data_IF_769236191487
#
_entry.id   IF_769236191487
#
_cell.length_a   1.000
_cell.length_b   1.000
_cell.length_c   1.000
_cell.angle_alpha   90.00
_cell.angle_beta   90.00
_cell.angle_gamma   90.00
#
_symmetry.space_group_name_H-M   'P 1'
#
loop_
_entity.id
_entity.type
_entity.pdbx_description
1 polymer ?
#
# COMPACT_ATOMS: atom_id res chain seq x y z
N UNK A 1 54.69 35.00 -28.37
CA UNK A 1 54.71 33.47 -28.40
C UNK A 1 54.70 32.67 -27.33
N UNK A 2 55.55 33.11 -26.11
CA UNK A 2 55.06 32.20 -25.09
C UNK A 2 53.87 32.43 -24.28
N UNK A 3 53.20 33.80 -23.90
CA UNK A 3 52.06 34.46 -23.55
C UNK A 3 51.25 33.66 -23.98
N UNK A 4 50.71 33.55 -25.32
CA UNK A 4 49.61 32.73 -25.97
C UNK A 4 50.04 31.21 -25.86
N UNK A 5 50.93 30.32 -25.62
CA UNK A 5 51.23 29.48 -25.04
C UNK A 5 50.42 29.30 -23.78
N UNK A 6 50.65 30.16 -22.63
CA UNK A 6 49.99 30.14 -21.52
C UNK A 6 48.57 30.20 -21.19
N UNK A 7 48.31 31.28 -22.37
CA UNK A 7 46.63 31.23 -22.21
C UNK A 7 45.76 30.39 -22.86
N UNK A 8 46.25 29.33 -24.15
CA UNK A 8 45.91 27.85 -24.37
C UNK A 8 46.11 26.91 -23.65
N UNK A 9 47.01 26.55 -22.84
CA UNK A 9 47.01 25.85 -21.70
C UNK A 9 46.50 25.84 -20.48
N UNK A 10 46.36 27.28 -20.01
CA UNK A 10 44.62 27.81 -19.24
C UNK A 10 43.60 27.74 -19.86
N UNK A 11 43.24 27.62 -21.07
CA UNK A 11 41.64 27.37 -21.54
C UNK A 11 41.41 25.80 -21.40
N UNK A 12 42.37 25.31 -22.15
CA UNK A 12 42.45 23.33 -22.15
C UNK A 12 42.25 23.24 -20.62
N UNK A 13 43.06 23.59 -19.71
CA UNK A 13 43.09 22.80 -18.10
C UNK A 13 41.51 23.21 -17.79
N UNK A 14 41.30 24.67 -18.00
CA UNK A 14 39.54 25.03 -17.48
C UNK A 14 38.85 24.42 -18.68
N UNK A 15 38.40 24.30 -19.60
CA UNK A 15 37.60 23.52 -20.36
C UNK A 15 37.78 21.94 -19.84
N UNK A 16 38.94 21.01 -19.52
CA UNK A 16 38.81 19.74 -18.93
C UNK A 16 38.00 19.69 -17.66
N UNK A 17 38.48 20.93 -16.60
CA UNK A 17 37.91 21.06 -15.75
C UNK A 17 36.04 20.44 -15.68
N UNK A 18 36.22 22.00 -16.28
CA UNK A 18 34.60 21.81 -16.78
C UNK A 18 33.21 20.48 -16.93
N UNK A 19 34.55 19.83 -18.43
CA UNK A 19 33.99 18.91 -18.55
C UNK A 19 33.73 17.64 -16.97
N UNK A 20 34.84 17.29 -16.53
CA UNK A 20 34.99 16.64 -15.36
C UNK A 20 33.66 16.82 -14.54
N UNK A 21 34.21 18.03 -13.70
CA UNK A 21 32.92 18.54 -12.88
C UNK A 21 31.66 18.18 -13.62
N UNK A 22 31.37 18.36 -15.00
CA UNK A 22 30.05 17.72 -15.64
C UNK A 22 29.58 16.41 -15.29
N UNK A 23 30.32 15.57 -15.81
CA UNK A 23 30.55 14.41 -15.76
C UNK A 23 30.22 13.96 -14.32
N UNK A 24 31.17 14.09 -13.43
CA UNK A 24 30.70 13.87 -12.23
C UNK A 24 29.43 14.21 -11.23
N UNK A 25 28.57 15.71 -11.66
CA UNK A 25 27.29 15.77 -11.70
C UNK A 25 26.83 14.45 -12.58
N UNK A 26 26.93 14.45 -13.52
CA UNK A 26 25.96 13.38 -14.69
C UNK A 26 26.13 11.95 -13.57
N UNK A 27 27.16 11.16 -13.26
CA UNK A 27 27.30 10.34 -12.62
C UNK A 27 26.56 10.36 -11.27
N UNK A 28 26.49 11.54 -10.48
CA UNK A 28 26.15 11.70 -8.95
C UNK A 28 24.26 11.41 -9.33
N UNK A 29 23.93 12.23 -10.66
CA UNK A 29 22.69 11.90 -11.04
C UNK A 29 22.21 10.56 -11.15
N UNK A 30 23.50 9.67 -11.97
CA UNK A 30 23.00 8.40 -12.44
C UNK A 30 22.59 7.80 -11.44
N UNK A 31 23.66 7.63 -10.51
CA UNK A 31 23.68 7.10 -9.00
C UNK A 31 22.62 6.84 -8.04
N UNK A 32 21.96 8.03 -7.83
CA UNK A 32 20.39 8.59 -7.35
C UNK A 32 19.85 7.76 -8.21
N UNK A 33 19.36 7.76 -9.47
CA UNK A 33 18.46 7.17 -10.40
C UNK A 33 18.40 5.47 -10.35
N UNK A 34 20.02 4.65 -10.16
CA UNK A 34 20.41 3.91 -9.90
C UNK A 34 19.38 3.31 -8.56
N UNK A 35 19.85 3.94 -7.74
CA UNK A 35 19.20 3.67 -6.28
C UNK A 35 17.90 3.68 -6.70
N UNK A 36 16.97 4.75 -7.14
CA UNK A 36 15.52 4.62 -7.09
C UNK A 36 15.36 3.47 -8.06
N UNK A 37 15.63 3.48 -8.89
CA UNK A 37 15.63 1.68 -9.92
C UNK A 37 16.01 0.44 -8.80
N UNK A 38 17.05 -0.06 -8.27
CA UNK A 38 17.14 -0.38 -7.19
C UNK A 38 15.99 -0.57 -6.02
N UNK A 39 15.55 0.42 -5.43
CA UNK A 39 14.54 0.41 -4.69
C UNK A 39 13.07 -0.15 -5.28
N UNK A 40 12.65 0.10 -6.57
CA UNK A 40 11.65 -0.21 -7.00
C UNK A 40 11.41 -1.52 -7.50
N UNK A 41 12.66 -1.68 -8.00
CA UNK A 41 12.66 -3.58 -8.44
C UNK A 41 12.78 -4.10 -6.90
N UNK A 42 13.41 -3.93 -5.68
CA UNK A 42 13.00 -4.27 -4.38
C UNK A 42 11.84 -4.19 -3.87
N UNK A 43 10.92 -3.46 -4.12
CA UNK A 43 9.16 -3.01 -3.95
C UNK A 43 8.77 -3.86 -4.80
N UNK A 44 8.84 -4.25 -5.86
CA UNK A 44 8.31 -5.21 -6.98
C UNK A 44 8.48 -6.44 -7.09
N UNK A 45 9.74 -7.28 -6.38
CA UNK A 45 9.83 -8.74 -6.10
C UNK A 45 9.28 -8.63 -4.56
N UNK A 46 8.87 -7.63 -3.91
CA UNK A 46 8.54 -8.07 -2.30
C UNK A 46 6.65 -7.77 -2.71
N UNK A 47 6.33 -7.58 -3.99
CA UNK A 47 5.06 -7.46 -3.78
C UNK A 47 4.76 -8.69 -4.85
N UNK A 48 5.60 -9.36 -5.81
CA UNK A 48 5.51 -10.08 -6.87
C UNK A 48 5.56 -11.38 -5.87
N UNK A 49 6.04 -11.45 -4.52
CA UNK A 49 6.28 -12.45 -3.60
C UNK A 49 4.86 -12.77 -3.04
N UNK A 50 4.45 -11.30 -2.62
CA UNK A 50 3.29 -11.37 -1.38
C UNK A 50 2.01 -11.72 -2.57
N UNK A 51 1.83 -11.35 -3.67
CA UNK A 51 0.82 -11.89 -4.87
C UNK A 51 0.81 -13.39 -4.90
N UNK A 52 2.16 -13.97 -5.04
CA UNK A 52 1.82 -15.55 -5.17
C UNK A 52 1.89 -15.98 -4.15
N UNK A 53 2.08 -15.73 -2.85
CA UNK A 53 1.39 -16.11 -1.75
C UNK A 53 -0.09 -16.07 -1.17
N UNK A 54 -0.45 -14.75 -2.29
CA UNK A 54 -2.24 -14.35 -1.85
C UNK A 54 -2.91 -15.72 -3.00
N UNK A 55 -2.04 -15.36 -4.43
CA UNK A 55 -2.53 -16.55 -5.20
C UNK A 55 -2.92 -18.31 -4.89
N UNK A 56 -1.78 -18.64 -3.95
CA UNK A 56 -1.44 -19.74 -3.37
C UNK A 56 -2.28 -19.86 -2.23
N UNK A 57 -3.26 -18.87 -1.01
CA UNK A 57 -3.75 -18.72 -0.41
C UNK A 57 -5.24 -18.62 -0.97
N UNK A 58 -5.03 -18.09 -2.20
CA UNK A 58 -6.71 -17.95 -2.89
C UNK A 58 -6.91 -19.27 -3.97
N UNK A 59 -5.88 -20.09 -4.45
CA UNK A 59 -6.06 -21.33 -4.55
C UNK A 59 -6.64 -22.41 -3.97
N UNK A 60 -5.66 -22.49 -2.73
CA UNK A 60 -6.12 -23.17 -1.34
C UNK A 60 -7.59 -22.43 -0.95
N UNK A 61 -7.95 -21.30 -0.96
CA UNK A 61 -9.24 -20.73 -0.10
C UNK A 61 -10.16 -20.94 -1.34
N UNK A 62 -10.37 -21.20 -2.97
CA UNK A 62 -10.65 -21.46 -3.75
C UNK A 62 -11.67 -22.51 -3.36
N UNK A 63 -10.42 -23.74 -3.41
CA UNK A 63 -10.40 -24.74 -2.81
C UNK A 63 -11.62 -25.19 -1.71
N UNK A 64 -11.34 -24.56 -1.17
CA UNK A 64 -12.08 -24.07 0.10
C UNK A 64 -14.11 -23.49 0.22
N UNK A 65 -14.13 -22.75 -1.18
CA UNK A 65 -15.02 -21.94 -1.56
C UNK A 65 -15.69 -22.63 -2.56
N UNK A 66 -15.20 -23.09 -3.49
CA UNK A 66 -16.30 -23.80 -4.09
C UNK A 66 -17.44 -24.92 -3.01
N UNK A 67 -16.84 -24.96 -1.90
CA UNK A 67 -17.66 -25.16 -0.98
C UNK A 67 -18.43 -24.21 -0.45
N UNK A 68 -18.32 -23.19 -0.23
CA UNK A 68 -19.49 -22.04 0.04
C UNK A 68 -18.80 -20.70 -0.75
N UNK A 69 -19.62 -19.99 -1.22
CA UNK A 69 -20.00 -18.68 -1.54
C UNK A 69 -21.03 -18.28 -1.28
N UNK A 70 -21.87 -17.25 -1.12
CA UNK A 70 -20.95 -15.82 -0.98
C UNK A 70 -20.85 -14.69 -0.26
N UNK A 71 -20.42 -13.44 -1.30
CA UNK A 71 -20.19 -12.25 -0.59
C UNK A 71 -19.31 -11.45 0.23
N UNK A 72 -18.83 -10.83 -0.56
CA UNK A 72 -17.67 -9.57 -0.15
C UNK A 72 -17.35 -9.20 1.11
N UNK A 73 -16.32 -9.01 1.57
CA UNK A 73 -15.29 -8.59 2.95
C UNK A 73 -15.08 -7.35 2.40
N UNK A 74 -14.75 -6.55 2.95
CA UNK A 74 -13.94 -5.26 3.67
C UNK A 74 -13.62 -5.16 4.72
N UNK A 75 -12.27 -5.14 5.43
CA UNK A 75 -11.21 -5.70 5.77
C UNK A 75 -11.40 -5.84 7.41
N UNK A 76 -10.93 -7.20 7.43
CA UNK A 76 -10.58 -7.67 9.16
C UNK A 76 -10.10 -6.70 10.21
N UNK A 77 -11.05 -6.51 11.11
CA UNK A 77 -10.55 -6.95 12.73
C UNK A 77 -10.68 -8.60 13.19
N UNK A 78 -9.85 -9.01 13.78
CA UNK A 78 -9.49 -10.12 14.26
C UNK A 78 -10.08 -10.96 15.10
N UNK A 79 -9.86 -12.30 15.19
CA UNK A 79 -10.20 -13.18 16.53
C UNK A 79 -11.43 -13.76 16.24
N UNK A 80 -11.54 -14.87 15.36
CA UNK A 80 -12.67 -16.38 16.68
C UNK A 80 -13.65 -16.03 16.80
N UNK A 81 -14.64 -16.71 15.88
CA UNK A 81 -16.09 -16.48 16.32
C UNK A 81 -16.87 -15.17 15.90
N UNK A 82 -17.49 -15.90 14.83
CA UNK A 82 -18.73 -14.59 14.17
C UNK A 82 -18.36 -13.38 14.49
N UNK A 83 -18.30 -12.70 12.93
CA UNK A 83 -17.84 -11.53 12.63
C UNK A 83 -18.43 -10.36 13.36
N UNK A 84 -18.01 -9.97 14.02
CA UNK A 84 -18.72 -8.53 15.10
C UNK A 84 -20.34 -8.15 14.69
N UNK A 85 -19.21 -7.29 13.27
CA UNK A 85 -20.52 -6.77 12.43
C UNK A 85 -21.66 -7.74 11.91
N UNK A 86 -21.56 -8.64 11.72
CA UNK A 86 -22.51 -9.71 11.55
C UNK A 86 -23.76 -9.71 12.64
N UNK A 87 -22.93 -9.74 13.65
CA UNK A 87 -23.93 -10.25 15.01
C UNK A 87 -24.56 -8.58 15.03
N UNK A 88 -23.82 -7.77 14.89
CA UNK A 88 -24.34 -6.40 15.51
C UNK A 88 -25.30 -5.78 14.33
N UNK A 89 -25.12 -6.35 12.91
CA UNK A 89 -26.61 -6.26 11.99
C UNK A 89 -27.80 -6.87 12.64
N UNK A 90 -27.37 -8.66 13.30
CA UNK A 90 -28.52 -8.86 13.02
C UNK A 90 -29.55 -8.32 15.16
N UNK A 91 -28.61 -7.58 15.51
CA UNK A 91 -29.32 -7.36 16.67
C UNK A 91 -30.20 -5.67 16.43
N UNK A 92 -29.08 -4.85 15.31
CA UNK A 92 -30.11 -3.85 14.99
C UNK A 92 -31.46 -4.00 14.10
N UNK A 93 -31.37 -5.45 13.55
CA UNK A 93 -32.43 -6.41 12.32
C UNK A 93 -33.97 -6.30 13.69
N UNK A 94 -33.37 -6.39 14.95
CA UNK A 94 -34.47 -7.07 15.96
C UNK A 94 -34.27 -5.93 16.85
N UNK A 95 -34.44 -4.66 16.41
CA UNK A 95 -34.56 -2.90 16.98
C UNK A 95 -34.07 -2.96 18.21
N UNK A 96 -32.82 -3.15 18.25
CA UNK A 96 -31.81 -2.88 19.81
C UNK A 96 -30.83 -1.75 18.97
N UNK A 97 -30.75 -0.86 20.15
CA UNK A 97 -30.42 0.92 19.94
C UNK A 97 -28.69 0.40 19.75
N UNK A 98 -27.72 1.40 19.75
CA UNK A 98 -26.32 1.45 19.24
C UNK A 98 -26.13 1.23 20.85
N UNK A 99 -26.12 1.29 21.62
CA UNK A 99 -25.60 1.60 23.05
C UNK A 99 -25.59 0.24 23.39
N UNK A 100 -26.84 -0.65 23.34
CA UNK A 100 -27.24 -2.05 23.39
C UNK A 100 -25.93 -2.76 22.91
N UNK A 101 -25.93 -2.02 21.43
CA UNK A 101 -25.25 -2.95 20.84
C UNK A 101 -23.70 -3.33 20.55
N UNK A 102 -23.37 -2.02 21.13
CA UNK A 102 -21.74 -2.12 21.30
C UNK A 102 -21.69 -2.81 22.71
N UNK A 103 -22.57 -2.10 23.84
CA UNK A 103 -22.29 -3.14 25.29
C UNK A 103 -22.14 -5.04 24.60
N UNK A 104 -22.86 -5.46 24.32
CA UNK A 104 -23.35 -6.63 23.77
C UNK A 104 -22.27 -7.67 22.79
N UNK A 105 -21.70 -6.53 22.00
CA UNK A 105 -20.75 -7.13 20.76
C UNK A 105 -19.54 -6.87 21.17
N UNK A 106 -18.93 -6.11 22.43
CA UNK A 106 -18.02 -5.34 22.66
C UNK A 106 -17.35 -4.76 21.71
N UNK A 107 -18.05 -3.77 21.10
CA UNK A 107 -17.71 -2.49 20.23
C UNK A 107 -17.49 -1.09 21.07
N UNK A 108 -16.78 -0.13 20.14
CA UNK A 108 -17.48 1.27 20.56
C UNK A 108 -18.33 1.77 20.11
N UNK A 109 -19.10 2.77 21.58
CA UNK A 109 -20.33 3.19 20.81
C UNK A 109 -20.33 3.98 19.73
N UNK A 110 -19.71 4.45 19.08
CA UNK A 110 -19.03 5.02 17.60
C UNK A 110 -18.52 4.08 16.75
N UNK A 111 -18.32 2.80 16.52
CA UNK A 111 -18.71 1.72 15.31
C UNK A 111 -19.72 1.37 15.67
N UNK A 112 -20.39 0.90 16.73
CA UNK A 112 -21.96 0.50 16.48
C UNK A 112 -22.85 1.29 15.55
N UNK A 113 -22.58 2.87 16.00
CA UNK A 113 -23.37 3.67 15.05
C UNK A 113 -22.69 4.15 13.52
N UNK A 114 -21.63 3.69 13.18
CA UNK A 114 -20.83 3.63 12.08
C UNK A 114 -21.99 2.48 11.17
N UNK A 115 -22.10 1.36 11.78
CA UNK A 115 -22.53 -0.13 11.33
C UNK A 115 -24.27 -0.02 10.75
N UNK A 116 -24.61 0.92 12.05
CA UNK A 116 -26.28 1.22 11.83
C UNK A 116 -26.05 2.26 10.39
N UNK A 117 -25.39 3.14 10.20
CA UNK A 117 -25.56 3.99 9.44
C UNK A 117 -24.84 3.41 8.29
N UNK A 118 -24.28 2.47 8.00
CA UNK A 118 -23.78 1.82 6.65
C UNK A 118 -24.71 1.03 6.28
N UNK A 119 -25.10 0.24 7.21
CA UNK A 119 -26.71 -0.84 7.06
C UNK A 119 -27.68 0.37 6.75
N UNK A 120 -28.11 1.32 6.97
CA UNK A 120 -29.60 2.19 6.66
C UNK A 120 -28.55 2.47 5.03
N UNK A 121 -27.68 2.84 4.78
CA UNK A 121 -26.86 3.40 3.42
C UNK A 121 -26.91 2.54 2.52
N UNK A 122 -26.48 0.86 2.85
CA UNK A 122 -26.41 0.15 2.08
C UNK A 122 -27.67 -0.23 1.17
N UNK A 123 -28.33 0.50 0.26
CA UNK A 123 -29.68 -0.17 -0.12
C UNK A 123 -29.32 -1.75 -0.90
N UNK A 124 -29.43 -2.55 -0.56
CA UNK A 124 -28.94 -3.61 -1.27
C UNK A 124 -30.39 -3.35 -3.02
N UNK A 125 -29.51 -3.60 -3.92
CA UNK A 125 -30.30 -4.12 -4.99
C UNK A 125 -31.60 -4.65 -5.27
#
# INVERSE_FOLDING_TARGET
MTIYLVLLIGLMIAQAVAVFYLWQRLLRIESERAVEAVSHEQLQKQLAAAQRNIQDIALMAQQKVVEHEPRQQLPAASSEGISPYNQAVEMFKRGLGSADVAERCGISRSEAELILSLYRNSPTP
#
